data_IF_133648868890
#
_entry.id   IF_133648868890
#
_cell.length_a   1.000
_cell.length_b   1.000
_cell.length_c   1.000
_cell.angle_alpha   90.00
_cell.angle_beta   90.00
_cell.angle_gamma   90.00
#
_symmetry.space_group_name_H-M   'P 1'
#
loop_
_entity.id
_entity.type
_entity.pdbx_description
1 polymer ?
#
# COMPACT_ATOMS: atom_id res chain seq x y z
N UNK A 1 1.95 -79.42 4.93
CA UNK A 1 2.70 -78.25 4.38
C UNK A 1 1.58 -77.26 3.37
N UNK A 2 1.43 -76.06 4.19
CA UNK A 2 0.76 -74.86 3.23
C UNK A 2 1.26 -74.02 2.98
N UNK A 3 1.63 -73.71 1.53
CA UNK A 3 2.21 -72.10 1.06
C UNK A 3 1.17 -71.01 1.12
N UNK A 4 1.53 -70.19 1.75
CA UNK A 4 0.68 -69.05 2.03
C UNK A 4 1.46 -67.75 1.10
N UNK A 5 0.69 -67.49 0.03
CA UNK A 5 0.53 -66.71 -1.41
C UNK A 5 0.88 -64.92 -0.07
N UNK A 6 1.78 -64.68 -0.33
CA UNK A 6 1.42 -62.76 -0.21
C UNK A 6 0.86 -62.05 -1.54
N UNK A 7 0.74 -61.41 -1.40
CA UNK A 7 -0.13 -60.83 -2.81
C UNK A 7 0.21 -58.99 -2.42
N UNK A 8 1.45 -59.13 -3.37
CA UNK A 8 1.80 -57.45 -3.32
C UNK A 8 0.97 -56.64 -3.78
N UNK A 9 0.28 -55.19 -3.18
CA UNK A 9 -0.16 -54.35 -3.42
C UNK A 9 0.25 -53.41 -4.13
N UNK A 10 0.38 -52.91 -5.12
CA UNK A 10 1.16 -52.12 -5.74
C UNK A 10 0.13 -50.52 -5.73
N UNK A 11 0.81 -49.74 -4.99
CA UNK A 11 -0.12 -48.40 -4.50
C UNK A 11 0.71 -47.75 -5.83
N UNK A 12 -0.66 -47.36 -6.44
CA UNK A 12 -0.37 -46.13 -7.22
C UNK A 12 -0.11 -44.73 -7.07
N UNK A 13 0.63 -44.27 -7.04
CA UNK A 13 0.91 -42.97 -6.98
C UNK A 13 -0.03 -41.98 -7.72
N UNK A 14 -0.63 -41.07 -6.67
CA UNK A 14 -1.61 -40.26 -7.19
C UNK A 14 -0.85 -39.21 -7.92
N UNK A 15 -1.59 -38.64 -8.98
CA UNK A 15 -0.70 -37.54 -10.34
C UNK A 15 -0.59 -36.49 -9.28
N UNK A 16 0.51 -35.70 -8.79
CA UNK A 16 0.80 -34.54 -8.09
C UNK A 16 -0.12 -33.33 -8.55
N UNK A 17 -1.72 -32.82 -7.64
CA UNK A 17 -1.61 -32.00 -7.95
C UNK A 17 -1.06 -30.39 -8.39
N UNK A 18 -1.19 -30.09 -9.84
CA UNK A 18 -0.79 -28.93 -10.14
C UNK A 18 -1.30 -27.78 -9.35
N UNK A 19 -0.38 -26.87 -8.78
CA UNK A 19 -0.63 -25.82 -7.93
C UNK A 19 -1.33 -24.51 -9.29
N UNK A 20 -2.18 -24.41 -9.05
CA UNK A 20 -3.05 -23.45 -9.44
C UNK A 20 -2.00 -22.41 -10.02
N UNK A 21 -2.01 -21.82 -11.54
CA UNK A 21 -0.78 -20.49 -12.13
C UNK A 21 -1.60 -19.66 -11.52
N UNK A 22 -0.76 -18.71 -10.97
CA UNK A 22 -1.30 -17.41 -10.33
C UNK A 22 -2.23 -16.96 -10.99
N UNK A 23 -3.08 -15.95 -10.56
CA UNK A 23 -4.34 -15.12 -11.44
C UNK A 23 -3.27 -14.32 -12.16
N UNK A 24 -3.68 -13.99 -13.18
CA UNK A 24 -2.99 -12.35 -13.99
C UNK A 24 -3.65 -11.60 -13.42
N UNK A 25 -2.77 -10.46 -12.98
CA UNK A 25 -3.20 -9.58 -12.78
C UNK A 25 -4.10 -8.75 -13.42
N UNK A 26 -4.87 -7.92 -12.53
CA UNK A 26 -6.28 -7.33 -13.89
C UNK A 26 -5.76 -5.88 -14.54
N UNK A 27 -6.73 -5.96 -15.46
CA UNK A 27 -6.26 -4.54 -16.52
C UNK A 27 -5.95 -3.43 -15.66
N UNK A 28 -5.11 -2.57 -16.52
CA UNK A 28 -5.16 -1.06 -15.78
C UNK A 28 -6.57 -0.49 -15.67
N UNK A 29 -7.22 -0.70 -16.70
CA UNK A 29 -8.58 -0.49 -16.33
C UNK A 29 -9.71 -0.36 -15.14
N UNK A 30 -9.42 -1.88 -15.19
CA UNK A 30 -10.05 -2.67 -13.63
C UNK A 30 -9.43 -1.95 -12.85
N UNK A 31 -8.36 -1.91 -12.39
CA UNK A 31 -7.40 -1.37 -11.25
C UNK A 31 -7.82 -0.11 -10.87
N UNK A 32 -7.72 0.89 -11.98
CA UNK A 32 -7.72 2.39 -11.69
C UNK A 32 -9.15 2.32 -11.25
N UNK A 33 -10.17 1.60 -11.98
CA UNK A 33 -11.59 1.77 -11.22
C UNK A 33 -11.67 1.38 -9.93
N UNK A 34 -11.59 -0.09 -9.41
CA UNK A 34 -11.25 -0.11 -8.12
C UNK A 34 -10.95 0.80 -6.81
N UNK A 35 -9.35 1.16 -7.59
CA UNK A 35 -8.64 2.09 -7.11
C UNK A 35 -9.57 3.47 -6.57
N UNK A 36 -10.41 3.81 -7.71
CA UNK A 36 -11.28 5.01 -7.84
C UNK A 36 -12.22 4.65 -6.89
N UNK A 37 -12.86 3.62 -6.89
CA UNK A 37 -14.22 3.73 -5.94
C UNK A 37 -13.82 3.67 -4.92
N UNK A 38 -12.41 3.55 -4.08
CA UNK A 38 -11.84 3.85 -2.58
C UNK A 38 -11.50 5.06 -2.44
N UNK A 39 -10.90 5.93 -3.78
CA UNK A 39 -10.60 6.80 -3.30
C UNK A 39 -11.35 7.90 -3.49
N UNK A 40 -12.86 7.88 -3.65
CA UNK A 40 -13.91 8.13 -3.99
C UNK A 40 -14.69 8.23 -2.72
N UNK A 41 -14.56 7.31 -1.67
CA UNK A 41 -14.93 7.14 -0.65
C UNK A 41 -14.09 7.82 0.53
N UNK A 42 -12.48 7.73 0.11
CA UNK A 42 -11.53 8.49 0.96
C UNK A 42 -11.45 10.26 0.68
N UNK A 43 -11.97 10.21 -0.33
CA UNK A 43 -12.51 12.13 -0.47
C UNK A 43 -14.16 12.55 0.02
N UNK A 44 -14.89 11.96 0.13
CA UNK A 44 -15.90 11.83 0.33
C UNK A 44 -15.61 12.09 2.39
N UNK A 45 -15.27 11.41 2.69
CA UNK A 45 -14.64 11.68 4.62
C UNK A 45 -13.89 12.55 4.66
N UNK A 46 -12.88 13.19 3.50
CA UNK A 46 -11.92 14.29 3.68
C UNK A 46 -13.02 15.60 3.86
N UNK A 47 -13.48 15.03 3.11
CA UNK A 47 -14.37 16.44 2.60
C UNK A 47 -15.40 17.08 3.66
N UNK A 48 -16.20 15.86 4.78
CA UNK A 48 -16.15 15.92 5.64
C UNK A 48 -15.67 16.08 6.87
N UNK A 49 -14.69 16.10 6.89
CA UNK A 49 -13.33 15.73 8.00
C UNK A 49 -12.41 16.91 7.99
N UNK A 50 -12.00 17.37 6.98
CA UNK A 50 -11.56 18.66 6.41
C UNK A 50 -12.06 19.90 6.40
N UNK A 51 -11.77 20.97 6.24
CA UNK A 51 -10.78 21.22 7.12
C UNK A 51 -11.18 21.46 8.38
N UNK A 52 -10.40 21.19 9.47
CA UNK A 52 -10.68 21.74 10.95
C UNK A 52 -9.33 22.07 11.40
N UNK A 53 -9.25 23.49 11.56
CA UNK A 53 -8.44 24.03 12.69
C UNK A 53 -7.97 23.63 14.29
N UNK A 54 -8.95 22.88 14.67
CA UNK A 54 -8.60 22.30 15.98
C UNK A 54 -7.42 21.03 16.17
N UNK A 55 -7.06 20.92 14.67
CA UNK A 55 -5.67 19.69 14.77
C UNK A 55 -5.07 20.09 13.54
N UNK A 56 -4.11 19.43 13.80
CA UNK A 56 -2.89 19.93 12.57
C UNK A 56 -3.03 18.76 11.89
N UNK A 57 -3.81 18.32 11.01
CA UNK A 57 -4.31 17.14 10.03
C UNK A 57 -3.12 16.78 9.06
N UNK A 58 -3.18 15.40 9.24
CA UNK A 58 -2.01 15.00 8.10
C UNK A 58 -3.10 13.63 7.53
N UNK A 59 -2.50 13.19 6.15
CA UNK A 59 -2.97 12.03 5.45
C UNK A 59 -1.58 11.15 5.56
N UNK A 60 -1.59 10.09 5.22
CA UNK A 60 -0.47 8.72 5.61
C UNK A 60 -0.99 8.35 4.21
N UNK A 61 0.30 7.80 3.10
CA UNK A 61 0.05 7.37 1.88
C UNK A 61 0.98 6.30 2.04
N UNK A 62 0.95 5.05 1.66
CA UNK A 62 2.00 3.84 0.89
C UNK A 62 2.69 4.58 -0.78
N UNK A 63 3.50 3.85 -1.27
CA UNK A 63 3.49 4.69 -2.66
C UNK A 63 3.55 3.64 -3.82
N UNK A 64 4.02 2.36 -3.24
CA UNK A 64 3.92 1.08 -4.55
C UNK A 64 2.59 0.55 -4.78
N UNK A 65 2.08 0.99 -5.83
CA UNK A 65 0.59 0.45 -6.14
C UNK A 65 -0.58 1.41 -5.80
N UNK A 66 0.13 2.54 -4.86
CA UNK A 66 -0.67 3.45 -4.18
C UNK A 66 -0.71 4.66 -4.70
N UNK A 67 0.26 5.13 -3.94
CA UNK A 67 0.72 6.59 -4.93
C UNK A 67 1.23 6.72 -6.19
N UNK A 68 1.62 5.41 -6.64
CA UNK A 68 2.29 5.48 -7.94
C UNK A 68 2.09 4.44 -8.17
N UNK A 69 1.71 4.10 -9.33
CA UNK A 69 1.40 3.18 -10.34
C UNK A 69 2.58 1.71 -10.85
N UNK A 70 3.46 1.45 -9.94
CA UNK A 70 4.28 0.44 -10.33
C UNK A 70 4.25 -0.96 -11.09
N UNK A 71 3.37 -1.25 -10.83
CA UNK A 71 3.19 -2.60 -11.56
C UNK A 71 2.42 -2.39 -12.87
N UNK A 72 2.01 -1.17 -13.21
CA UNK A 72 1.32 -0.68 -14.51
C UNK A 72 1.68 -0.04 -15.21
N UNK A 73 3.24 0.61 -15.01
CA UNK A 73 3.86 1.47 -15.50
C UNK A 73 5.60 0.75 -15.68
N UNK A 74 6.14 1.00 -16.82
CA UNK A 74 7.56 1.15 -16.97
C UNK A 74 8.30 2.46 -17.26
N UNK A 75 9.79 2.53 -16.57
CA UNK A 75 10.38 3.75 -16.86
C UNK A 75 10.69 4.09 -15.40
N UNK A 76 11.85 5.58 -15.72
CA UNK A 76 12.29 6.02 -14.40
C UNK A 76 11.68 6.59 -13.22
N UNK A 77 10.44 7.09 -14.07
CA UNK A 77 9.13 7.81 -12.48
C UNK A 77 8.09 7.15 -13.36
N UNK A 78 7.39 6.28 -12.39
CA UNK A 78 6.72 5.99 -12.27
C UNK A 78 5.02 7.04 -12.42
N UNK A 79 3.97 6.83 -12.98
CA UNK A 79 3.02 7.79 -12.92
C UNK A 79 2.46 7.99 -11.84
N UNK A 80 1.88 8.88 -11.52
CA UNK A 80 1.14 8.86 -10.10
C UNK A 80 -0.33 8.26 -10.69
N UNK A 81 -0.89 7.04 -9.31
CA UNK A 81 -2.16 7.01 -9.60
C UNK A 81 -3.31 7.95 -9.27
N UNK A 82 -3.76 8.64 -10.86
CA UNK A 82 -4.54 9.50 -10.55
C UNK A 82 -5.82 9.88 -9.36
N UNK A 83 -6.42 8.84 -9.18
CA UNK A 83 -7.73 9.60 -7.92
C UNK A 83 -6.77 9.58 -6.66
N UNK A 84 -5.59 8.69 -6.29
CA UNK A 84 -4.63 8.67 -5.11
C UNK A 84 -4.18 10.39 -5.12
N UNK A 85 -3.64 11.09 -5.99
CA UNK A 85 -3.36 12.22 -6.24
C UNK A 85 -3.97 13.03 -6.02
N UNK A 86 -5.79 12.87 -6.51
CA UNK A 86 -7.01 13.85 -6.56
C UNK A 86 -7.06 13.99 -5.34
N UNK A 87 -6.43 12.91 -3.96
CA UNK A 87 -7.17 12.81 -3.06
C UNK A 87 -6.39 13.78 -2.39
N UNK A 88 -4.87 13.46 -2.46
CA UNK A 88 -4.07 14.03 -1.71
C UNK A 88 -4.33 15.66 -2.02
N UNK A 89 -4.17 16.08 -3.10
CA UNK A 89 -4.20 17.40 -3.51
C UNK A 89 -5.83 17.65 -2.84
N UNK A 90 -6.86 17.14 -2.45
CA UNK A 90 -8.01 17.52 -1.92
C UNK A 90 -7.49 18.30 -0.44
N UNK A 91 -7.03 16.88 0.48
CA UNK A 91 -6.58 16.89 1.72
C UNK A 91 -5.93 18.32 1.36
N UNK A 92 -4.60 18.52 1.06
CA UNK A 92 -3.69 19.46 1.03
C UNK A 92 -4.43 21.35 1.08
N UNK A 93 -5.12 20.93 0.30
CA UNK A 93 -6.11 22.55 -0.25
C UNK A 93 -6.89 22.70 0.97
N UNK A 94 -7.45 21.60 1.81
CA UNK A 94 -8.42 21.75 3.30
C UNK A 94 -7.29 21.65 4.46
N UNK A 95 -5.78 22.04 4.00
CA UNK A 95 -5.15 22.07 5.03
C UNK A 95 -4.15 20.90 5.77
N UNK A 96 -4.78 19.76 5.10
CA UNK A 96 -3.50 18.40 5.31
C UNK A 96 -2.21 18.78 5.10
N UNK A 97 -1.46 17.69 6.01
CA UNK A 97 0.06 17.84 5.08
C UNK A 97 0.07 16.11 4.58
N UNK A 98 0.74 15.82 3.52
CA UNK A 98 0.71 14.75 3.00
C UNK A 98 2.18 13.67 3.48
N UNK A 99 2.00 12.74 4.14
CA UNK A 99 3.28 11.90 4.07
C UNK A 99 3.44 10.84 3.54
N UNK A 100 4.48 10.03 3.45
CA UNK A 100 4.52 9.04 2.58
C UNK A 100 5.10 8.16 3.49
N UNK A 101 4.98 6.50 3.61
CA UNK A 101 5.20 5.83 4.23
C UNK A 101 5.92 4.18 3.61
N UNK A 102 6.87 4.13 2.79
CA UNK A 102 7.07 2.96 2.12
C UNK A 102 8.24 1.96 2.94
N UNK A 103 8.01 0.75 2.57
CA UNK A 103 9.11 -0.57 2.57
C UNK A 103 10.36 0.31 1.73
N UNK A 104 10.16 0.98 0.97
CA UNK A 104 11.45 1.41 -0.14
C UNK A 104 12.66 1.42 1.02
N UNK A 105 13.87 1.00 0.35
CA UNK A 105 15.46 1.46 1.02
C UNK A 105 15.49 2.96 1.15
N UNK A 106 15.94 3.21 2.10
CA UNK A 106 16.78 4.70 2.32
C UNK A 106 17.60 5.03 1.49
N UNK A 107 18.10 4.11 0.64
CA UNK A 107 19.38 4.60 0.22
C UNK A 107 18.93 4.78 -1.30
N UNK A 108 17.55 4.85 -1.73
CA UNK A 108 16.87 5.64 -3.06
C UNK A 108 15.97 6.71 -2.50
N UNK A 109 16.15 7.12 -1.84
CA UNK A 109 15.36 8.62 -0.78
C UNK A 109 15.30 9.74 -1.91
N UNK A 110 16.14 9.88 -2.74
CA UNK A 110 16.63 11.24 -3.53
C UNK A 110 15.86 10.73 -4.93
N UNK A 111 15.68 9.34 -5.53
CA UNK A 111 14.57 8.68 -6.53
C UNK A 111 13.17 8.57 -6.18
N UNK A 112 12.99 8.28 -4.97
CA UNK A 112 11.53 8.45 -4.59
C UNK A 112 11.15 9.54 -4.59
N UNK A 113 11.82 10.59 -3.68
CA UNK A 113 11.24 11.53 -3.64
C UNK A 113 11.01 12.27 -5.05
N UNK A 114 12.40 12.59 -5.97
CA UNK A 114 11.98 12.93 -7.27
C UNK A 114 11.04 12.88 -8.16
N UNK A 115 10.68 11.24 -8.05
CA UNK A 115 9.44 10.52 -8.82
C UNK A 115 8.14 11.29 -8.26
N UNK A 116 7.93 10.92 -6.74
CA UNK A 116 6.49 11.76 -6.19
C UNK A 116 6.59 13.33 -6.75
N UNK A 117 7.33 14.11 -6.53
CA UNK A 117 7.49 15.46 -6.83
C UNK A 117 7.18 15.92 -8.25
N UNK A 118 7.85 14.87 -9.17
CA UNK A 118 7.43 14.90 -10.12
C UNK A 118 6.50 14.87 -11.24
N UNK A 119 5.68 13.76 -10.12
CA UNK A 119 4.07 13.64 -10.79
C UNK A 119 3.38 14.66 -10.01
N UNK A 120 3.32 15.63 -9.04
CA UNK A 120 2.52 16.21 -8.62
C UNK A 120 2.49 16.15 -7.22
N UNK A 121 3.14 15.32 -6.74
CA UNK A 121 2.87 15.89 -5.04
C UNK A 121 3.88 16.59 -4.19
N UNK A 122 3.02 17.03 -3.51
CA UNK A 122 3.68 18.08 -1.93
C UNK A 122 3.73 16.89 -0.49
N UNK A 123 4.75 16.54 -0.89
CA UNK A 123 5.68 15.90 0.26
C UNK A 123 5.77 16.40 1.90
N UNK A 124 4.59 16.09 2.57
CA UNK A 124 5.04 16.95 3.91
C UNK A 124 5.81 16.17 5.02
N UNK A 125 6.38 15.12 4.47
CA UNK A 125 7.76 13.98 4.85
C UNK A 125 7.44 12.60 4.19
N UNK A 126 8.55 11.66 4.21
CA UNK A 126 8.96 10.84 3.65
C UNK A 126 9.74 9.75 4.40
N UNK A 127 9.03 8.44 4.84
CA UNK A 127 9.64 7.90 5.47
C UNK A 127 10.23 6.45 4.74
N UNK A 128 10.88 6.05 4.77
CA UNK A 128 11.42 4.94 4.01
C UNK A 128 11.76 3.84 4.84
N UNK A 129 12.62 2.94 4.87
CA UNK A 129 12.92 1.82 5.11
C UNK A 129 14.42 1.89 5.36
N UNK A 130 15.23 1.92 6.65
CA UNK A 130 16.24 2.36 7.55
C UNK A 130 17.06 1.17 6.57
N UNK A 131 18.79 1.06 6.34
CA UNK A 131 19.55 0.48 5.88
C UNK A 131 19.74 -0.89 6.79
N UNK A 132 19.57 -0.74 8.07
CA UNK A 132 19.84 -1.72 9.22
C UNK A 132 18.22 -2.13 9.75
N UNK A 133 17.01 -1.86 9.04
CA UNK A 133 15.87 -1.91 9.77
C UNK A 133 15.29 -3.02 9.30
N UNK A 134 15.50 -4.42 9.81
CA UNK A 134 15.56 -5.81 9.39
C UNK A 134 13.31 -5.53 9.97
N UNK A 135 12.86 -4.95 10.86
CA UNK A 135 11.56 -5.02 11.60
C UNK A 135 10.52 -5.69 9.73
N UNK A 136 9.38 -5.95 10.42
CA UNK A 136 7.96 -6.67 9.29
C UNK A 136 7.69 -5.06 9.01
N UNK A 137 7.41 -5.34 7.62
CA UNK A 137 6.52 -4.03 6.65
C UNK A 137 5.52 -3.37 7.61
N UNK A 138 4.65 -3.99 8.60
CA UNK A 138 3.51 -3.66 9.46
C UNK A 138 4.47 -2.72 10.65
N UNK A 139 5.50 -2.78 11.29
CA UNK A 139 6.16 -2.86 12.11
C UNK A 139 6.84 -1.25 12.06
N UNK A 140 7.45 -1.58 11.04
CA UNK A 140 8.62 -0.35 10.55
C UNK A 140 7.17 1.18 9.70
N UNK A 141 6.31 0.52 9.54
CA UNK A 141 5.13 1.59 8.68
C UNK A 141 4.33 2.07 10.17
N UNK A 142 3.80 1.04 10.89
CA UNK A 142 3.36 1.79 12.34
C UNK A 142 4.54 2.87 13.77
N UNK A 143 5.44 2.66 13.28
CA UNK A 143 6.69 3.41 14.11
C UNK A 143 6.49 4.67 13.35
N UNK A 144 6.59 4.58 11.79
CA UNK A 144 6.92 5.88 11.09
C UNK A 144 5.51 6.82 11.30
N UNK A 145 3.82 6.07 11.54
CA UNK A 145 3.03 6.83 12.28
C UNK A 145 2.93 7.45 12.74
N UNK A 146 3.50 6.51 14.52
CA UNK A 146 3.66 7.04 15.72
C UNK A 146 5.15 8.24 15.63
N UNK A 147 5.85 8.42 14.52
CA UNK A 147 6.70 9.16 14.54
C UNK A 147 5.93 10.80 14.12
N UNK A 148 4.99 10.42 13.04
CA UNK A 148 4.20 11.69 12.21
C UNK A 148 3.42 12.18 13.97
N UNK A 149 2.46 11.27 14.66
CA UNK A 149 1.88 11.69 15.24
C UNK A 149 2.41 12.69 16.87
N UNK A 150 3.85 12.07 17.02
CA UNK A 150 4.94 12.99 18.01
C UNK A 150 5.29 14.04 17.04
N UNK A 151 5.07 14.77 16.07
CA UNK A 151 5.44 15.83 15.73
C UNK A 151 4.32 16.67 15.75
N UNK A 152 2.99 16.22 16.57
CA UNK A 152 2.15 17.06 16.60
C UNK A 152 0.81 16.80 15.65
N UNK A 153 1.02 16.08 14.47
CA UNK A 153 -0.01 15.55 13.21
C UNK A 153 -1.22 14.70 13.88
N UNK A 154 -2.20 14.84 13.34
CA UNK A 154 -3.59 13.98 13.49
C UNK A 154 -3.52 13.28 12.24
N UNK A 155 -3.65 11.99 12.36
CA UNK A 155 -3.42 11.26 11.26
C UNK A 155 -5.26 10.86 10.52
N UNK A 156 -5.78 11.49 10.00
CA UNK A 156 -6.96 11.72 9.41
C UNK A 156 -7.36 10.43 8.86
N UNK A 157 -6.12 10.16 7.50
CA UNK A 157 -6.51 9.18 6.81
C UNK A 157 -4.97 8.40 6.49
N UNK A 158 -5.23 7.02 6.57
CA UNK A 158 -4.28 6.20 6.17
C UNK A 158 -4.29 5.60 5.05
N UNK A 159 -3.82 5.64 3.62
CA UNK A 159 -4.03 5.07 2.72
C UNK A 159 -3.01 3.98 1.88
N UNK A 160 -3.42 2.71 1.76
CA UNK A 160 -2.29 1.88 1.26
C UNK A 160 -2.66 0.16 0.66
N UNK A 161 -2.24 -0.33 -0.16
CA UNK A 161 -2.57 -1.26 -1.13
C UNK A 161 -2.35 -2.69 -0.25
N UNK A 162 -1.12 -2.89 0.62
CA UNK A 162 -1.22 -3.65 1.55
C UNK A 162 -1.39 -3.98 2.75
N UNK A 163 -2.08 -4.81 3.72
CA UNK A 163 -2.83 -4.91 5.28
C UNK A 163 -1.55 -4.40 5.73
N UNK A 164 -0.20 -4.73 5.72
CA UNK A 164 0.70 -4.05 6.51
C UNK A 164 1.10 -2.43 6.41
N UNK A 165 0.37 -1.73 5.50
CA UNK A 165 0.49 -0.25 5.59
C UNK A 165 -0.86 0.28 6.47
N UNK A 166 -2.02 -0.38 6.65
CA UNK A 166 -2.81 -0.17 7.40
C UNK A 166 -2.78 -0.83 9.15
N UNK A 167 -2.59 -1.93 9.23
CA UNK A 167 -2.41 -2.62 10.67
C UNK A 167 -1.48 -1.73 11.67
N UNK A 168 -1.86 -2.01 12.61
CA UNK A 168 -1.07 -1.37 13.51
C UNK A 168 -1.61 0.27 13.94
N UNK A 169 -2.73 0.53 13.75
CA UNK A 169 -2.98 1.57 14.03
C UNK A 169 -2.85 3.50 13.92
N UNK A 170 -2.91 4.64 14.69
CA UNK A 170 -2.01 5.75 14.44
C UNK A 170 -2.86 6.13 13.17
N UNK A 171 -4.27 5.82 12.74
CA UNK A 171 -4.94 6.54 11.42
C UNK A 171 -6.21 6.85 12.38
N UNK A 172 -7.02 7.93 12.21
CA UNK A 172 -8.49 7.79 12.71
C UNK A 172 -9.44 7.15 11.45
N UNK A 173 -9.08 6.74 10.16
CA UNK A 173 -9.66 6.14 9.29
C UNK A 173 -8.53 5.83 8.06
N UNK A 174 -8.79 4.17 7.92
CA UNK A 174 -8.18 3.83 6.52
C UNK A 174 -8.13 3.32 5.76
N UNK A 175 -7.94 3.12 4.56
CA UNK A 175 -8.27 3.33 3.24
C UNK A 175 -7.82 2.41 2.42
N UNK A 176 -8.16 0.67 2.50
CA UNK A 176 -7.35 -0.57 1.66
C UNK A 176 -7.66 -0.22 -0.15
N UNK A 177 -7.10 -0.26 -0.69
CA UNK A 177 -6.41 -0.30 -2.31
C UNK A 177 -6.81 -1.54 -2.12
N UNK A 178 -7.52 -2.25 -3.42
CA UNK A 178 -6.93 -3.41 -3.86
C UNK A 178 -5.60 -3.91 -4.18
N UNK A 179 -5.09 -5.22 -3.77
CA UNK A 179 -4.19 -6.03 -3.90
C UNK A 179 -4.32 -7.03 -5.18
N UNK A 180 -5.75 -7.48 -5.57
CA UNK A 180 -5.77 -8.51 -5.99
C UNK A 180 -5.27 -10.16 -5.21
N UNK A 181 -5.33 -9.99 -3.84
CA UNK A 181 -4.88 -11.40 -2.96
C UNK A 181 -3.08 -11.36 -2.99
N UNK A 182 -2.47 -10.18 -2.79
CA UNK A 182 -1.20 -9.93 -2.51
C UNK A 182 -0.33 -9.48 -4.04
N UNK A 183 -0.89 -9.74 -4.99
CA UNK A 183 -0.35 -9.51 -6.19
C UNK A 183 0.58 -7.92 -6.49
N UNK A 184 -0.52 -7.01 -6.28
CA UNK A 184 0.30 -5.93 -5.71
C UNK A 184 0.82 -5.18 -5.07
N UNK A 185 1.03 -6.10 -3.93
CA UNK A 185 1.90 -5.86 -2.29
C UNK A 185 3.17 -5.43 -1.93
#
# INVERSE_FOLDING_TARGET
MAVAAVAATLALLSPAATAPAAAALPSYATWVADVTAVADTARQYLGTRLPDPSVRAAIVLDIDNTALEEAYASGLVYPATAPILRTAQQARAAGATVFFVTARPEIITGWTRYNLETVGYVIGGLYLRGTFDFSSNQTMKTNARIAIERLGYTIVANIGNNDSDLAGGHAERTFKLPDYGGQLS
#
